data_IF_843054640218
#
_entry.id   IF_843054640218
#
_cell.length_a   1.000
_cell.length_b   1.000
_cell.length_c   1.000
_cell.angle_alpha   90.00
_cell.angle_beta   90.00
_cell.angle_gamma   90.00
#
_symmetry.space_group_name_H-M   'P 1'
#
loop_
_entity.id
_entity.type
_entity.pdbx_description
1 polymer ?
#
# COMPACT_ATOMS: atom_id res chain seq x y z
N UNK A 1 -29.68 -19.71 -7.57
CA UNK A 1 -29.36 -20.71 -8.34
C UNK A 1 -29.25 -20.81 -9.80
N UNK A 2 -28.56 -19.85 -10.28
CA UNK A 2 -28.91 -19.31 -11.45
C UNK A 2 -27.19 -19.88 -12.36
N UNK A 3 -26.47 -19.71 -11.70
CA UNK A 3 -25.20 -19.43 -11.89
C UNK A 3 -24.50 -21.27 -12.26
N UNK A 4 -24.97 -22.43 -11.33
CA UNK A 4 -24.76 -23.39 -11.59
C UNK A 4 -25.81 -24.08 -12.74
N UNK A 5 -26.54 -23.78 -12.65
CA UNK A 5 -27.42 -24.43 -14.12
C UNK A 5 -26.81 -23.92 -15.31
N UNK A 6 -26.59 -22.27 -15.28
CA UNK A 6 -25.91 -22.24 -16.69
C UNK A 6 -24.59 -22.76 -16.69
N UNK A 7 -23.58 -23.15 -15.97
CA UNK A 7 -22.43 -23.92 -15.85
C UNK A 7 -22.60 -25.54 -16.01
N UNK A 8 -23.69 -25.87 -15.65
CA UNK A 8 -23.93 -27.38 -16.06
C UNK A 8 -24.67 -27.48 -17.44
N UNK A 9 -25.29 -26.53 -18.07
CA UNK A 9 -26.03 -26.32 -19.25
C UNK A 9 -24.87 -25.85 -20.21
N UNK A 10 -23.84 -25.23 -20.08
CA UNK A 10 -22.63 -24.54 -20.71
C UNK A 10 -21.73 -25.87 -21.37
N UNK A 11 -21.30 -26.56 -20.13
CA UNK A 11 -20.62 -27.91 -19.97
C UNK A 11 -20.90 -29.28 -20.76
N UNK A 12 -22.17 -29.20 -20.47
CA UNK A 12 -23.05 -30.65 -20.91
C UNK A 12 -24.00 -30.04 -22.49
N UNK A 13 -24.16 -29.34 -22.77
CA UNK A 13 -25.06 -29.20 -23.95
C UNK A 13 -24.19 -29.68 -25.49
N UNK A 14 -23.20 -29.68 -25.10
CA UNK A 14 -22.41 -30.91 -26.37
C UNK A 14 -21.37 -31.54 -25.83
N UNK A 15 -21.89 -32.32 -25.22
CA UNK A 15 -20.88 -33.28 -24.24
C UNK A 15 -20.82 -34.80 -24.69
N UNK A 16 -22.13 -35.09 -25.47
CA UNK A 16 -21.88 -36.38 -26.38
C UNK A 16 -21.32 -36.16 -27.60
N UNK A 17 -21.18 -37.95 -27.94
CA UNK A 17 -20.42 -37.88 -28.92
C UNK A 17 -20.78 -37.65 -30.41
N UNK A 18 -22.35 -37.97 -30.15
CA UNK A 18 -23.07 -37.38 -31.53
C UNK A 18 -23.40 -36.22 -31.25
N UNK A 19 -23.10 -35.12 -30.90
CA UNK A 19 -23.31 -33.62 -30.72
C UNK A 19 -21.87 -32.98 -31.31
N UNK A 20 -20.70 -34.04 -32.01
CA UNK A 20 -19.72 -33.55 -32.27
C UNK A 20 -19.50 -34.47 -33.82
N UNK A 21 -19.50 -35.56 -33.85
CA UNK A 21 -19.70 -36.21 -35.11
C UNK A 21 -21.17 -36.77 -35.03
N UNK A 22 -21.72 -37.19 -36.04
CA UNK A 22 -22.80 -38.22 -36.28
C UNK A 22 -21.76 -39.61 -36.85
N UNK A 23 -22.54 -40.29 -36.75
CA UNK A 23 -21.84 -41.56 -37.27
C UNK A 23 -22.15 -41.92 -38.53
N UNK A 24 -22.71 -41.28 -39.24
CA UNK A 24 -23.00 -40.64 -40.58
C UNK A 24 -21.61 -39.69 -41.34
N UNK A 25 -20.70 -39.17 -40.13
CA UNK A 25 -19.96 -38.24 -40.53
C UNK A 25 -18.61 -39.24 -40.11
N UNK A 26 -18.31 -40.06 -39.05
CA UNK A 26 -17.80 -40.42 -39.19
C UNK A 26 -17.50 -42.01 -39.06
N UNK A 27 -18.47 -42.60 -40.18
CA UNK A 27 -18.37 -43.61 -41.17
C UNK A 27 -17.52 -43.56 -42.37
N UNK A 28 -17.48 -42.05 -42.76
CA UNK A 28 -17.09 -41.00 -43.75
C UNK A 28 -15.79 -41.46 -43.34
N UNK A 29 -14.85 -40.98 -42.74
CA UNK A 29 -14.19 -41.14 -42.18
C UNK A 29 -13.17 -42.43 -42.19
N UNK A 30 -13.55 -43.48 -42.13
CA UNK A 30 -13.20 -44.78 -41.95
C UNK A 30 -12.99 -45.86 -43.00
N UNK A 31 -12.87 -44.86 -44.34
CA UNK A 31 -13.71 -45.61 -45.97
C UNK A 31 -12.83 -46.61 -45.97
N UNK A 32 -13.56 -48.10 -46.14
CA UNK A 32 -12.48 -49.17 -46.44
C UNK A 32 -12.91 -50.70 -45.40
N UNK A 33 -13.11 -50.42 -44.01
CA UNK A 33 -13.37 -50.51 -43.01
C UNK A 33 -15.10 -51.36 -43.24
N UNK A 34 -15.20 -52.47 -42.40
CA UNK A 34 -16.95 -53.43 -42.76
C UNK A 34 -17.69 -52.35 -41.67
N UNK A 35 -18.66 -52.16 -42.08
CA UNK A 35 -19.91 -51.65 -41.48
C UNK A 35 -20.10 -52.08 -40.08
N UNK A 36 -20.04 -53.39 -39.89
CA UNK A 36 -20.20 -53.76 -38.42
C UNK A 36 -19.46 -53.45 -37.17
N UNK A 37 -17.74 -53.45 -37.96
CA UNK A 37 -16.72 -52.78 -37.33
C UNK A 37 -16.92 -51.68 -36.94
N UNK A 38 -17.74 -50.81 -37.92
CA UNK A 38 -17.24 -49.29 -37.53
C UNK A 38 -18.35 -48.93 -36.44
N UNK A 39 -19.53 -49.37 -36.71
CA UNK A 39 -21.04 -49.15 -35.91
C UNK A 39 -20.20 -49.89 -34.16
N UNK A 40 -19.68 -50.98 -34.38
CA UNK A 40 -18.99 -51.26 -32.67
C UNK A 40 -18.05 -50.02 -32.24
N UNK A 41 -17.22 -49.73 -33.11
CA UNK A 41 -16.37 -49.03 -32.41
C UNK A 41 -16.92 -47.65 -31.90
N UNK A 42 -17.74 -46.89 -32.74
CA UNK A 42 -18.54 -45.73 -32.56
C UNK A 42 -19.48 -45.54 -30.99
N UNK A 43 -20.37 -47.08 -31.35
CA UNK A 43 -20.94 -47.78 -30.50
C UNK A 43 -19.88 -47.89 -28.28
N UNK A 44 -18.74 -48.31 -28.99
CA UNK A 44 -17.77 -48.16 -27.66
C UNK A 44 -17.42 -46.42 -27.25
N UNK A 45 -16.66 -45.69 -27.95
CA UNK A 45 -16.83 -44.78 -28.38
C UNK A 45 -17.55 -43.40 -27.68
N UNK A 46 -19.00 -43.87 -27.83
CA UNK A 46 -20.05 -43.27 -27.59
C UNK A 46 -19.94 -43.70 -25.52
N UNK A 47 -20.24 -44.83 -25.54
CA UNK A 47 -20.28 -45.27 -24.39
C UNK A 47 -18.75 -44.61 -23.09
N UNK A 48 -17.81 -44.96 -23.70
CA UNK A 48 -16.78 -44.17 -23.09
C UNK A 48 -17.03 -42.65 -22.59
N UNK A 49 -17.36 -42.07 -23.80
CA UNK A 49 -18.14 -41.11 -23.38
C UNK A 49 -18.62 -40.16 -22.24
N UNK A 50 -19.64 -41.02 -22.82
CA UNK A 50 -20.77 -40.92 -21.44
C UNK A 50 -19.83 -40.90 -20.15
N UNK A 51 -19.83 -42.05 -19.89
CA UNK A 51 -19.43 -42.65 -18.52
C UNK A 51 -18.01 -41.52 -17.99
N UNK A 52 -17.45 -40.27 -18.93
CA UNK A 52 -16.65 -39.41 -18.73
C UNK A 52 -17.57 -38.79 -18.28
N UNK A 53 -18.30 -38.24 -19.30
CA UNK A 53 -19.34 -37.23 -18.94
C UNK A 53 -20.59 -37.29 -17.82
N UNK A 54 -20.72 -37.99 -17.24
CA UNK A 54 -21.44 -38.68 -15.93
C UNK A 54 -20.22 -38.18 -14.98
N UNK A 55 -19.29 -39.07 -15.07
CA UNK A 55 -18.39 -38.02 -13.44
C UNK A 55 -17.61 -37.41 -13.59
N UNK A 56 -17.77 -35.84 -14.38
CA UNK A 56 -17.88 -34.94 -14.52
C UNK A 56 -19.11 -34.05 -14.06
N UNK A 57 -20.03 -34.92 -14.89
CA UNK A 57 -21.29 -34.00 -13.76
C UNK A 57 -21.33 -34.33 -12.33
N UNK A 58 -20.93 -35.36 -12.03
CA UNK A 58 -20.94 -35.84 -10.73
C UNK A 58 -20.20 -34.76 -9.52
N UNK A 59 -18.70 -34.75 -10.80
CA UNK A 59 -17.97 -33.82 -9.89
C UNK A 59 -18.23 -32.34 -9.67
N UNK A 60 -18.96 -31.68 -10.50
CA UNK A 60 -19.46 -30.33 -10.98
C UNK A 60 -21.02 -30.31 -9.85
N UNK A 61 -21.72 -31.43 -9.65
CA UNK A 61 -22.66 -31.29 -8.57
C UNK A 61 -22.30 -31.27 -7.17
N UNK A 62 -20.89 -32.07 -6.98
CA UNK A 62 -20.37 -31.91 -5.71
C UNK A 62 -19.69 -30.74 -4.93
N UNK A 63 -18.95 -30.12 -6.13
CA UNK A 63 -18.21 -28.95 -6.09
C UNK A 63 -19.57 -27.91 -5.85
N UNK A 64 -20.55 -27.61 -6.54
CA UNK A 64 -21.16 -26.93 -6.18
C UNK A 64 -22.62 -26.65 -5.52
N UNK A 65 -22.26 -27.97 -4.18
CA UNK A 65 -23.03 -28.51 -2.97
C UNK A 65 -22.56 -27.84 -1.97
N UNK A 66 -21.16 -27.06 -2.24
CA UNK A 66 -20.79 -26.30 -1.11
C UNK A 66 -22.05 -24.84 -0.65
N UNK A 67 -22.18 -24.59 0.35
CA UNK A 67 -23.43 -23.90 0.86
C UNK A 67 -22.70 -22.22 0.10
N UNK A 68 -23.79 -22.05 -0.14
CA UNK A 68 -22.96 -20.58 -1.22
C UNK A 68 -23.58 -19.48 0.17
N UNK A 69 -23.97 -19.63 1.18
CA UNK A 69 -23.98 -18.80 2.40
C UNK A 69 -22.93 -18.49 3.41
N UNK A 70 -22.02 -19.79 2.80
CA UNK A 70 -20.02 -19.91 3.28
C UNK A 70 -19.53 -18.61 2.62
N UNK A 71 -19.65 -18.54 1.55
CA UNK A 71 -18.63 -18.03 0.53
C UNK A 71 -19.45 -16.30 0.59
N UNK A 72 -20.48 -16.03 0.55
CA UNK A 72 -21.36 -14.84 0.95
C UNK A 72 -20.77 -14.17 2.37
N UNK A 73 -20.86 -14.95 3.25
CA UNK A 73 -20.22 -14.49 4.60
C UNK A 73 -18.66 -14.18 4.34
N UNK A 74 -18.35 -14.92 4.11
CA UNK A 74 -16.82 -14.12 3.81
C UNK A 74 -16.42 -13.15 3.39
N UNK A 75 -17.19 -13.02 1.96
CA UNK A 75 -17.36 -12.06 1.34
C UNK A 75 -18.02 -10.55 1.80
N UNK A 76 -18.55 -11.04 2.77
CA UNK A 76 -19.11 -9.59 3.56
C UNK A 76 -18.41 -9.32 4.67
N UNK A 77 -17.83 -10.49 5.80
CA UNK A 77 -16.81 -9.87 6.63
C UNK A 77 -15.38 -9.33 6.26
N UNK A 78 -14.90 -9.89 5.25
CA UNK A 78 -13.94 -9.06 3.84
C UNK A 78 -13.91 -7.88 3.69
N UNK A 79 -15.01 -7.11 3.43
CA UNK A 79 -15.55 -6.12 2.84
C UNK A 79 -16.17 -4.73 4.06
N UNK A 80 -16.41 -5.59 5.01
CA UNK A 80 -16.71 -4.67 6.35
C UNK A 80 -15.59 -4.72 7.36
N UNK A 81 -14.60 -5.46 7.03
CA UNK A 81 -13.28 -5.66 7.96
C UNK A 81 -12.22 -4.60 6.94
N UNK A 82 -11.83 -4.74 5.89
CA UNK A 82 -11.09 -3.79 4.64
C UNK A 82 -11.29 -2.46 4.80
N UNK A 83 -12.39 -2.08 5.06
CA UNK A 83 -13.44 -0.47 5.41
C UNK A 83 -12.62 0.34 6.64
N UNK A 84 -12.58 -0.90 7.51
CA UNK A 84 -12.49 -0.73 9.18
C UNK A 84 -11.46 -0.50 9.63
N UNK A 85 -10.17 -1.17 8.85
CA UNK A 85 -8.91 -1.52 8.77
C UNK A 85 -8.12 -0.03 8.37
N UNK A 86 -8.86 0.01 7.14
CA UNK A 86 -8.00 1.03 6.45
C UNK A 86 -8.61 2.46 6.74
N UNK A 87 -9.82 2.69 7.33
CA UNK A 87 -9.74 4.51 7.70
C UNK A 87 -9.09 4.65 9.37
N UNK A 88 -9.19 3.27 10.21
CA UNK A 88 -8.17 2.88 11.45
C UNK A 88 -6.67 3.23 11.14
N UNK A 89 -6.24 2.84 9.95
CA UNK A 89 -4.91 2.97 9.79
C UNK A 89 -4.56 4.42 9.46
N UNK A 90 -5.28 5.07 8.49
CA UNK A 90 -5.13 6.47 8.08
C UNK A 90 -5.75 7.06 9.12
N UNK A 91 -6.33 7.09 10.20
CA UNK A 91 -6.81 7.96 11.66
C UNK A 91 -5.71 7.79 12.42
N UNK A 92 -4.73 6.62 12.34
CA UNK A 92 -3.16 6.21 13.67
C UNK A 92 -2.31 7.12 12.12
N UNK A 93 -2.30 7.26 11.41
CA UNK A 93 -1.19 8.00 10.56
C UNK A 93 -1.23 9.76 10.21
N UNK A 94 -2.80 9.61 10.72
CA UNK A 94 -2.74 11.48 11.12
C UNK A 94 -2.98 11.94 12.22
N UNK A 95 -2.61 10.61 13.12
CA UNK A 95 -2.89 11.68 14.80
C UNK A 95 -0.83 11.11 14.87
N UNK A 96 -0.38 9.98 14.20
CA UNK A 96 0.88 10.52 13.94
C UNK A 96 1.30 11.72 13.95
N UNK A 97 1.34 12.08 11.95
CA UNK A 97 1.58 13.05 11.79
C UNK A 97 1.14 14.20 12.53
N UNK A 98 0.17 14.41 13.56
CA UNK A 98 -0.62 15.20 14.32
C UNK A 98 0.54 15.80 15.33
N UNK A 99 1.37 14.62 15.47
CA UNK A 99 2.02 14.11 17.13
C UNK A 99 3.85 15.16 16.13
N UNK A 100 3.86 14.38 15.31
CA UNK A 100 5.11 14.73 14.34
C UNK A 100 5.21 16.27 14.50
N UNK A 101 4.31 17.18 13.99
CA UNK A 101 4.12 18.81 13.51
C UNK A 101 4.34 19.19 14.51
N UNK A 102 3.23 18.63 15.80
CA UNK A 102 3.34 19.13 17.15
C UNK A 102 5.00 19.20 17.66
N UNK A 103 5.45 18.11 17.62
CA UNK A 103 6.76 18.08 17.90
C UNK A 103 7.75 19.23 17.71
N UNK A 104 7.52 18.70 15.97
CA UNK A 104 8.48 20.20 15.15
C UNK A 104 8.20 21.78 15.27
N UNK A 105 7.23 21.97 15.42
CA UNK A 105 6.55 23.26 16.05
C UNK A 105 7.14 23.24 17.44
N UNK A 106 7.26 22.65 18.44
CA UNK A 106 7.61 22.88 19.64
C UNK A 106 9.19 23.10 19.78
N UNK A 107 9.82 22.16 19.01
CA UNK A 107 11.24 22.14 18.46
C UNK A 107 11.57 24.18 17.88
N UNK A 108 11.16 24.54 16.52
CA UNK A 108 10.95 25.63 16.41
C UNK A 108 10.79 26.41 17.36
N UNK A 109 10.07 26.95 18.19
CA UNK A 109 9.79 27.82 19.09
C UNK A 109 11.17 27.72 20.58
N UNK A 110 11.43 26.50 20.49
CA UNK A 110 12.40 26.12 21.25
C UNK A 110 13.48 27.51 20.62
N UNK A 111 14.31 26.71 19.34
CA UNK A 111 15.00 27.18 18.23
C UNK A 111 14.63 29.02 18.53
N UNK A 112 13.57 29.51 17.91
CA UNK A 112 13.32 30.58 18.27
C UNK A 112 13.60 31.66 19.45
N UNK A 113 13.01 30.83 20.43
CA UNK A 113 13.38 30.87 21.82
C UNK A 113 15.23 31.86 22.35
N UNK A 114 15.66 30.35 21.79
CA UNK A 114 17.34 30.48 22.04
C UNK A 114 18.01 31.61 20.94
N UNK A 115 17.51 31.84 20.02
CA UNK A 115 18.18 32.79 19.00
C UNK A 115 17.52 34.01 19.37
N UNK A 116 16.50 34.31 20.03
CA UNK A 116 15.52 35.60 21.07
C UNK A 116 16.97 36.01 22.02
N UNK A 117 17.50 34.74 22.65
CA UNK A 117 18.15 34.98 24.10
C UNK A 117 19.41 35.64 23.42
N UNK A 118 20.24 34.93 22.74
CA UNK A 118 21.47 34.98 22.35
C UNK A 118 21.14 36.31 21.76
N UNK A 119 20.66 36.98 20.62
CA UNK A 119 20.52 38.35 20.18
C UNK A 119 20.38 39.07 21.37
N UNK A 120 19.47 38.98 22.00
CA UNK A 120 19.64 39.90 23.38
C UNK A 120 20.99 40.15 24.32
N UNK A 121 21.54 38.63 24.69
CA UNK A 121 22.73 38.71 25.19
C UNK A 121 24.07 39.59 24.12
N UNK A 122 23.74 39.32 22.77
CA UNK A 122 24.98 40.18 21.92
C UNK A 122 24.30 41.41 22.14
N UNK A 123 23.44 41.95 22.37
CA UNK A 123 22.91 43.17 21.96
C UNK A 123 23.21 43.92 23.51
N UNK A 124 23.00 43.59 24.50
CA UNK A 124 23.96 43.51 25.73
C UNK A 124 24.59 43.75 26.37
N UNK A 125 25.67 42.45 25.53
CA UNK A 125 27.16 43.20 25.41
C UNK A 125 27.92 44.24 24.51
N UNK A 126 27.25 44.40 23.51
CA UNK A 126 27.58 45.82 22.46
C UNK A 126 27.58 47.16 22.81
N UNK A 127 26.24 46.71 24.17
CA UNK A 127 25.48 47.92 24.70
C UNK A 127 26.57 48.81 25.72
N UNK A 128 26.91 47.45 26.30
CA UNK A 128 27.77 47.69 27.53
C UNK A 128 29.34 48.07 27.32
N UNK A 129 29.98 47.41 26.02
CA UNK A 129 30.91 48.03 24.81
C UNK A 129 30.75 49.28 24.94
N UNK A 130 29.64 49.63 24.35
CA UNK A 130 29.39 51.30 23.48
C UNK A 130 29.41 52.32 24.81
N UNK A 131 28.48 51.88 25.73
CA UNK A 131 28.19 52.89 26.25
C UNK A 131 29.30 52.71 27.96
N UNK A 132 30.57 52.01 27.68
CA UNK A 132 31.63 52.34 28.35
C UNK A 132 31.43 51.87 29.95
N UNK A 133 29.90 50.99 29.87
CA UNK A 133 30.21 49.88 30.90
C UNK A 133 31.51 48.97 31.53
N UNK A 134 32.03 48.71 30.69
CA UNK A 134 33.23 47.52 31.03
C UNK A 134 34.64 48.78 30.72
N UNK A 135 34.45 49.74 30.49
CA UNK A 135 35.47 50.79 30.47
C UNK A 135 35.43 51.58 32.12
N UNK A 136 34.30 52.12 32.05
CA UNK A 136 34.08 52.80 33.53
C UNK A 136 34.02 52.26 34.55
N UNK A 137 34.47 51.18 34.89
CA UNK A 137 34.76 50.49 36.25
C UNK A 137 36.37 49.83 36.18
N UNK A 138 36.94 50.32 35.20
CA UNK A 138 38.54 49.53 35.51
C UNK A 138 38.71 48.14 34.94
N UNK A 139 37.70 48.06 34.04
CA UNK A 139 37.77 46.88 33.18
C UNK A 139 39.37 46.65 32.19
N UNK A 140 40.13 45.22 32.51
CA UNK A 140 41.19 44.79 31.48
C UNK A 140 41.03 44.83 30.22
N UNK A 141 42.02 45.17 29.50
CA UNK A 141 42.48 44.73 28.17
C UNK A 141 41.36 43.46 27.36
N UNK A 142 41.82 42.90 28.57
CA UNK A 142 41.34 40.90 28.34
C UNK A 142 39.86 40.82 28.69
N UNK A 143 39.39 41.52 29.41
CA UNK A 143 37.43 41.48 29.90
C UNK A 143 36.93 42.22 28.26
N UNK A 144 37.15 42.93 27.36
CA UNK A 144 36.97 43.71 26.39
C UNK A 144 37.11 42.98 24.94
N UNK A 145 38.35 42.09 25.06
CA UNK A 145 38.65 41.11 23.96
C UNK A 145 37.68 39.83 24.60
N UNK A 146 37.15 39.61 25.38
CA UNK A 146 36.41 38.70 25.99
C UNK A 146 34.92 38.50 25.68
N UNK A 147 34.80 39.61 25.70
CA UNK A 147 32.81 40.25 25.56
C UNK A 147 33.10 40.18 23.95
N UNK A 148 33.94 41.01 23.03
CA UNK A 148 34.43 40.87 21.71
C UNK A 148 34.12 39.74 21.35
N UNK A 149 35.01 38.85 21.33
CA UNK A 149 35.20 37.10 21.47
C UNK A 149 33.60 36.52 21.39
N UNK A 150 33.00 36.83 22.62
CA UNK A 150 31.61 36.35 22.93
C UNK A 150 30.82 36.60 21.95
N UNK A 151 30.90 37.67 21.49
CA UNK A 151 29.59 38.35 20.44
C UNK A 151 29.93 37.92 19.29
N UNK A 152 31.54 37.90 18.81
CA UNK A 152 31.74 37.40 17.52
C UNK A 152 31.15 36.22 17.36
N UNK A 153 30.97 35.11 18.61
CA UNK A 153 30.73 33.83 18.55
C UNK A 153 29.27 33.41 18.59
N UNK A 154 28.72 34.59 19.51
CA UNK A 154 27.25 34.72 19.13
C UNK A 154 25.98 34.60 17.67
N UNK A 155 27.25 35.64 17.23
CA UNK A 155 27.13 35.96 15.88
C UNK A 155 27.16 35.10 14.65
N UNK A 156 28.22 34.46 14.95
CA UNK A 156 29.07 33.03 14.22
C UNK A 156 28.02 32.34 14.11
N UNK A 157 27.07 31.98 14.87
CA UNK A 157 26.12 31.26 15.89
C UNK A 157 24.65 30.68 15.34
N UNK A 158 24.71 32.60 15.59
CA UNK A 158 22.76 33.58 14.34
C UNK A 158 23.50 32.76 12.84
N UNK A 159 24.70 32.93 11.81
CA UNK A 159 24.37 32.99 11.09
C UNK A 159 24.77 31.47 10.66
N UNK A 160 25.10 31.10 11.07
CA UNK A 160 24.59 29.24 10.96
C UNK A 160 23.09 28.52 10.72
N UNK A 161 22.96 29.53 11.57
CA UNK A 161 21.35 28.88 11.66
C UNK A 161 20.81 29.33 10.04
N UNK A 162 21.14 30.57 10.03
CA UNK A 162 20.29 31.22 8.48
C UNK A 162 20.58 30.37 7.34
N UNK A 163 21.89 29.94 7.47
CA UNK A 163 22.44 29.26 6.47
C UNK A 163 21.70 28.11 6.14
N UNK A 164 21.60 26.87 7.69
CA UNK A 164 21.25 25.95 7.61
C UNK A 164 19.37 26.10 7.16
N UNK A 165 18.70 26.99 7.02
CA UNK A 165 16.95 27.08 6.85
C UNK A 165 17.04 27.36 4.87
N UNK A 166 18.27 28.32 5.05
CA UNK A 166 18.55 28.27 2.76
C UNK A 166 18.76 26.81 2.38
N UNK A 167 18.95 26.26 3.12
CA UNK A 167 19.61 24.60 2.55
C UNK A 167 17.83 23.84 2.43
N UNK A 168 17.35 23.82 3.53
CA UNK A 168 15.95 23.16 3.28
C UNK A 168 15.00 23.59 2.74
N UNK A 169 15.07 24.98 2.35
CA UNK A 169 14.14 25.73 1.37
C UNK A 169 14.71 25.46 -0.22
N UNK A 170 15.69 24.59 -0.63
CA UNK A 170 15.75 24.38 -2.00
C UNK A 170 16.09 22.96 -1.99
N UNK A 171 15.47 21.72 -1.26
CA UNK A 171 15.80 20.30 -0.71
C UNK A 171 14.04 20.26 -1.45
#
# INVERSE_FOLDING_TARGET
MESSVILKDFLISRSYLEDIISFDQFSKLLKGEADDVVHQLYSDLSKQRIDVVDQVKQSVDREFQLPLDNVRYSAQTDLKQIGKLSLVDLLNKLTSLQESIASDSTSLDIQIREIQTELMKSIENLSNLRFGNSWARGGDNTEVQTIVQNSLESIKKCESYIKRRKIVQKA
#
